data_IF_323452998168
#
_entry.id   IF_323452998168
#
_cell.length_a   1.000
_cell.length_b   1.000
_cell.length_c   1.000
_cell.angle_alpha   90.00
_cell.angle_beta   90.00
_cell.angle_gamma   90.00
#
_symmetry.space_group_name_H-M   'P 1'
#
loop_
_entity.id
_entity.type
_entity.pdbx_description
1 polymer ?
#
# COMPACT_ATOMS: atom_id res chain seq x y z
N UNK A 1 -2.15 -0.44 -14.46
CA UNK A 1 -1.46 -1.60 -15.24
C UNK A 1 -2.72 -2.76 -14.67
N UNK A 2 -4.22 -2.90 -14.32
CA UNK A 2 -4.55 -3.70 -13.90
C UNK A 2 -5.39 -4.46 -15.09
N UNK A 3 -5.75 -5.96 -15.36
CA UNK A 3 -6.64 -5.92 -16.67
C UNK A 3 -8.11 -5.68 -16.56
N UNK A 4 -8.63 -5.03 -15.45
CA UNK A 4 -9.91 -4.35 -15.43
C UNK A 4 -9.74 -3.67 -14.36
N UNK A 5 -11.28 -2.63 -14.52
CA UNK A 5 -11.44 -1.56 -13.06
C UNK A 5 -11.68 -2.92 -12.02
N UNK A 6 -12.62 -3.33 -12.52
CA UNK A 6 -12.76 -4.27 -11.15
C UNK A 6 -11.88 -4.82 -10.36
N UNK A 7 -10.82 -5.51 -10.94
CA UNK A 7 -9.31 -5.98 -10.87
C UNK A 7 -8.85 -5.30 -10.03
N UNK A 8 -8.80 -3.90 -10.18
CA UNK A 8 -8.02 -2.64 -9.76
C UNK A 8 -8.53 -2.64 -8.31
N UNK A 9 -9.66 -2.68 -8.52
CA UNK A 9 -10.79 -1.81 -7.36
C UNK A 9 -10.48 -3.04 -6.21
N UNK A 10 -10.84 -3.88 -6.57
CA UNK A 10 -10.55 -4.85 -5.86
C UNK A 10 -9.06 -5.42 -4.54
N UNK A 11 -8.29 -4.88 -5.86
CA UNK A 11 -7.04 -4.83 -5.05
C UNK A 11 -6.13 -3.99 -3.91
N UNK A 12 -6.86 -2.49 -4.51
CA UNK A 12 -6.79 -1.31 -4.18
C UNK A 12 -7.97 -1.23 -2.85
N UNK A 13 -9.09 -1.57 -2.74
CA UNK A 13 -9.86 -1.82 -1.30
C UNK A 13 -9.24 -2.97 -0.24
N UNK A 14 -8.61 -4.43 -1.07
CA UNK A 14 -8.37 -4.92 -0.05
C UNK A 14 -6.62 -4.71 0.53
N UNK A 15 -5.52 -3.96 0.26
CA UNK A 15 -4.66 -3.17 0.61
C UNK A 15 -5.30 -2.06 1.56
N UNK A 16 -6.11 -1.37 1.34
CA UNK A 16 -6.79 -0.08 2.11
C UNK A 16 -7.31 -0.98 3.27
N UNK A 17 -8.01 -1.67 3.61
CA UNK A 17 -8.40 -2.58 4.44
C UNK A 17 -7.34 -3.60 4.95
N UNK A 18 -6.68 -3.75 4.63
CA UNK A 18 -5.44 -4.29 5.62
C UNK A 18 -4.90 -3.61 6.39
N UNK A 19 -5.66 -4.86 8.10
CA UNK A 19 -4.97 -3.98 9.17
C UNK A 19 -3.52 -4.06 9.24
N UNK A 20 -2.87 -5.04 8.67
CA UNK A 20 -1.35 -4.90 8.66
C UNK A 20 -0.54 -4.15 8.13
N UNK A 21 -1.24 -3.40 7.00
CA UNK A 21 -0.70 -2.35 6.22
C UNK A 21 -0.93 -1.04 6.89
N UNK A 22 -2.05 -0.81 7.32
CA UNK A 22 -2.70 0.25 8.14
C UNK A 22 -1.68 0.38 9.54
N UNK A 23 -1.31 -0.86 10.19
CA UNK A 23 -0.87 -0.43 11.26
C UNK A 23 0.93 -0.60 10.66
N UNK A 24 1.31 -0.70 9.83
CA UNK A 24 2.41 -0.23 9.08
C UNK A 24 2.85 0.74 8.95
N UNK A 25 1.65 1.94 8.41
CA UNK A 25 1.74 3.14 7.96
C UNK A 25 1.87 3.71 9.43
N UNK A 26 0.91 3.46 10.14
CA UNK A 26 1.13 3.76 11.78
C UNK A 26 2.13 4.02 12.14
N UNK A 27 3.35 2.94 12.09
CA UNK A 27 4.30 2.58 12.79
C UNK A 27 5.80 2.93 12.14
N UNK A 28 5.20 4.02 11.18
CA UNK A 28 5.96 4.53 9.85
C UNK A 28 7.21 3.08 9.06
N UNK A 29 7.04 1.97 9.10
CA UNK A 29 7.07 1.06 8.65
C UNK A 29 7.29 0.74 7.42
N UNK A 30 7.96 0.95 6.23
CA UNK A 30 8.06 0.68 5.07
C UNK A 30 7.84 -0.99 4.74
N UNK A 31 7.22 -1.17 5.21
CA UNK A 31 6.73 -2.61 5.19
C UNK A 31 6.15 -3.35 3.65
N UNK A 32 6.34 -3.44 2.73
CA UNK A 32 5.88 -3.63 1.26
C UNK A 32 5.79 -5.00 0.66
N UNK A 33 6.08 -5.88 2.00
CA UNK A 33 5.99 -7.45 2.11
C UNK A 33 4.30 -7.32 2.47
N UNK A 34 3.86 -6.52 4.01
CA UNK A 34 2.54 -7.01 3.75
C UNK A 34 1.49 -5.66 2.73
N UNK A 35 2.22 -4.85 2.15
CA UNK A 35 0.96 -4.71 0.75
C UNK A 35 1.43 -5.71 -0.30
N UNK A 36 2.14 -6.53 -0.50
CA UNK A 36 2.03 -7.59 -1.35
C UNK A 36 1.73 -9.04 -1.26
N UNK A 37 1.13 -8.96 0.01
CA UNK A 37 0.83 -10.22 0.27
C UNK A 37 -0.58 -9.79 0.64
N UNK A 38 -1.58 -8.43 0.58
CA UNK A 38 -2.50 -7.97 0.21
C UNK A 38 -2.89 -8.08 -0.90
N UNK A 39 -2.14 -7.79 -1.80
CA UNK A 39 -2.26 -7.76 -3.03
C UNK A 39 -2.34 -9.91 -3.71
N UNK A 40 -1.81 -10.62 -3.01
CA UNK A 40 -1.49 -11.62 -3.41
C UNK A 40 -3.32 -12.16 -2.15
N UNK A 41 -3.38 -12.01 -1.63
CA UNK A 41 -4.35 -12.42 -1.07
C UNK A 41 -6.15 -11.73 -1.43
N UNK A 42 -5.85 -10.42 -2.38
CA UNK A 42 -7.06 -9.95 -2.98
C UNK A 42 -8.25 -11.10 -3.47
N UNK A 43 -7.95 -12.55 -4.13
CA UNK A 43 -8.83 -12.95 -4.59
C UNK A 43 -9.05 -12.51 -6.16
N UNK A 44 -8.22 -11.97 -6.55
CA UNK A 44 -7.73 -11.38 -8.72
C UNK A 44 -6.76 -12.96 -8.83
N UNK A 45 -7.39 -13.48 -9.44
CA UNK A 45 -6.58 -14.80 -10.00
C UNK A 45 -5.30 -14.13 -11.38
N UNK A 46 -5.58 -13.47 -12.18
CA UNK A 46 -4.73 -12.82 -12.67
C UNK A 46 -3.38 -12.35 -12.39
N UNK A 47 -3.32 -12.52 -10.63
CA UNK A 47 -2.26 -11.52 -10.73
C UNK A 47 -0.74 -12.19 -10.52
N UNK A 48 -0.04 -11.91 -11.23
CA UNK A 48 1.61 -12.31 -11.02
C UNK A 48 2.50 -12.00 -10.16
N UNK A 49 2.90 -12.46 -8.86
CA UNK A 49 3.81 -11.13 -7.78
C UNK A 49 5.07 -11.25 -8.72
N UNK A 50 5.91 -11.76 -10.07
CA UNK A 50 7.20 -11.56 -10.77
C UNK A 50 6.72 -10.24 -11.74
N UNK A 51 5.43 -9.78 -11.10
CA UNK A 51 5.25 -8.69 -12.33
C UNK A 51 4.83 -6.99 -11.52
N UNK A 52 4.23 -7.38 -10.25
CA UNK A 52 4.12 -6.36 -9.52
C UNK A 52 5.27 -5.84 -8.91
N UNK A 53 4.75 -4.37 -8.86
CA UNK A 53 5.84 -3.12 -9.02
C UNK A 53 5.13 -2.31 -7.10
N UNK A 54 5.92 -2.14 -6.61
CA UNK A 54 5.17 -1.41 -5.86
C UNK A 54 6.22 0.07 -5.41
N UNK A 55 5.38 1.07 -5.05
CA UNK A 55 5.93 2.49 -4.77
C UNK A 55 5.42 3.30 -3.99
N UNK A 56 6.45 3.82 -3.36
CA UNK A 56 5.44 5.53 -2.27
C UNK A 56 5.92 6.28 -3.28
N UNK A 57 4.72 6.52 -3.10
CA UNK A 57 4.80 8.49 -3.86
C UNK A 57 4.86 9.64 -2.89
N UNK A 58 5.40 10.71 -2.34
CA UNK A 58 5.40 11.19 -1.58
C UNK A 58 4.86 12.59 -2.23
N UNK A 59 3.81 13.24 -1.09
CA UNK A 59 3.18 14.06 -0.98
C UNK A 59 3.40 15.63 -1.68
N UNK A 60 4.77 16.02 -1.64
CA UNK A 60 5.60 16.85 -1.72
C UNK A 60 6.19 16.86 -3.03
N UNK A 61 5.66 15.79 -3.87
CA UNK A 61 6.06 14.94 -5.22
C UNK A 61 7.73 15.67 -5.60
N UNK A 62 8.17 14.76 -4.56
CA UNK A 62 10.09 14.23 -4.54
C UNK A 62 9.84 12.94 -5.30
N UNK A 63 10.91 12.29 -5.47
CA UNK A 63 11.55 11.05 -6.06
C UNK A 63 10.53 10.34 -5.18
N UNK A 64 10.01 9.26 -6.21
CA UNK A 64 9.28 8.01 -5.94
C UNK A 64 10.49 7.40 -5.46
N UNK A 65 9.72 6.13 -3.77
CA UNK A 65 10.46 5.26 -3.49
C UNK A 65 10.24 4.19 -3.98
N UNK A 66 10.76 3.57 -4.62
CA UNK A 66 10.92 1.87 -5.04
C UNK A 66 10.77 0.89 -4.26
N UNK A 67 10.34 0.50 -4.14
CA UNK A 67 10.20 -0.67 -2.97
C UNK A 67 10.00 -2.36 -3.54
N UNK A 68 9.62 -2.48 -4.86
CA UNK A 68 9.29 -3.20 -5.27
C UNK A 68 9.42 -3.43 -6.76
N UNK A 69 10.01 -3.91 -7.57
CA UNK A 69 9.76 -4.18 -9.13
C UNK A 69 10.29 -4.97 -9.90
N UNK A 70 8.84 -5.61 -10.24
CA UNK A 70 9.26 -6.55 -11.24
C UNK A 70 8.65 -8.06 -10.46
N UNK A 71 8.13 -8.27 -8.76
CA UNK A 71 8.55 -8.88 -8.06
C UNK A 71 10.54 -9.33 -7.17
N UNK A 72 10.50 -8.46 -7.74
CA UNK A 72 12.32 -8.89 -7.40
C UNK A 72 12.22 -7.33 -6.19
N UNK A 73 12.83 -7.43 -4.62
CA UNK A 73 13.05 -6.05 -3.65
C UNK A 73 14.16 -4.86 -4.50
N UNK A 74 13.95 -3.97 -4.36
CA UNK A 74 14.86 -2.84 -4.54
C UNK A 74 15.54 -2.65 -3.11
N UNK A 75 17.08 -2.04 -3.56
CA UNK A 75 17.67 -1.61 -1.97
C UNK A 75 16.49 -0.22 -1.42
N UNK A 76 16.37 -0.35 -0.87
CA UNK A 76 15.23 0.69 -0.13
C UNK A 76 16.57 1.78 0.65
N UNK A 77 16.59 3.20 0.35
CA UNK A 77 16.85 3.90 1.49
C UNK A 77 15.93 4.31 2.62
N UNK A 78 16.26 3.47 3.63
CA UNK A 78 15.86 3.79 4.99
C UNK A 78 15.15 5.33 5.57
N UNK A 79 16.67 6.05 5.45
CA UNK A 79 16.41 7.60 5.57
C UNK A 79 15.20 7.88 4.43
N UNK A 80 15.33 7.66 3.29
CA UNK A 80 14.48 8.44 2.61
C UNK A 80 12.64 8.15 2.73
N UNK A 81 12.94 6.44 3.14
CA UNK A 81 11.27 5.77 3.97
C UNK A 81 10.65 6.64 4.54
N UNK A 82 11.77 6.74 5.72
CA UNK A 82 11.52 7.16 7.01
C UNK A 82 10.75 9.05 6.99
N UNK A 83 11.33 9.61 5.58
CA UNK A 83 11.21 10.99 5.29
C UNK A 83 9.91 10.98 4.75
N UNK A 84 9.25 9.81 4.05
CA UNK A 84 8.29 10.00 3.15
C UNK A 84 7.02 9.10 3.82
N UNK A 85 7.57 8.59 4.73
CA UNK A 85 6.36 7.77 5.44
C UNK A 85 5.67 8.63 6.76
N UNK A 86 6.83 9.94 7.17
CA UNK A 86 6.48 10.70 7.97
C UNK A 86 5.44 12.44 7.31
N UNK A 87 5.15 12.18 6.09
CA UNK A 87 4.38 13.20 5.47
C UNK A 87 3.12 12.40 5.99
N UNK A 88 1.98 13.58 6.08
CA UNK A 88 0.69 13.80 6.21
C UNK A 88 0.12 12.77 5.39
N UNK A 89 0.40 13.09 4.14
CA UNK A 89 -0.31 12.16 2.84
C UNK A 89 0.71 11.22 2.47
N UNK A 90 0.67 10.21 2.02
CA UNK A 90 1.30 9.35 0.95
C UNK A 90 0.80 8.53 0.01
N UNK A 91 0.83 8.28 -1.03
CA UNK A 91 0.54 7.61 -2.15
C UNK A 91 1.16 5.88 -2.31
N UNK A 92 0.73 4.76 -1.80
CA UNK A 92 0.86 3.48 -1.93
C UNK A 92 0.64 3.17 -3.80
N UNK A 93 1.57 3.32 -4.89
CA UNK A 93 0.97 2.56 -6.23
C UNK A 93 1.74 1.38 -6.23
N UNK A 94 0.58 0.94 -6.57
CA UNK A 94 0.88 -0.71 -6.78
C UNK A 94 0.68 -0.58 -8.80
N UNK A 95 1.31 -1.33 -9.29
CA UNK A 95 1.20 -1.75 -10.78
C UNK A 95 1.25 -3.60 -11.17
N UNK A 96 0.14 -3.75 -11.67
CA UNK A 96 0.14 -5.12 -11.56
C UNK A 96 0.82 -5.52 -13.50
N UNK A 97 0.83 -4.55 -13.98
CA UNK A 97 1.24 -5.07 -15.18
C UNK A 97 0.91 -6.24 -15.82
N UNK A 98 -0.36 -5.99 -15.75
CA UNK A 98 -1.40 -7.17 -16.42
C UNK A 98 -2.81 -6.17 -17.62
N UNK A 99 -2.44 -5.60 -17.77
CA UNK A 99 -3.53 -3.98 -18.92
C UNK A 99 -2.86 -2.71 -18.16
N UNK A 100 -4.05 -2.06 -18.44
CA UNK A 100 -4.00 0.00 -18.72
C UNK A 100 -5.16 0.18 -17.81
N UNK A 101 -5.78 -0.68 -16.67
CA UNK A 101 -6.84 0.08 -16.09
C UNK A 101 -5.96 -0.02 -14.77
N UNK A 102 -6.83 1.63 -13.94
CA UNK A 102 -6.71 1.44 -12.49
C UNK A 102 -7.75 2.43 -11.94
N UNK A 103 -7.17 2.69 -10.46
CA UNK A 103 -8.22 3.29 -9.64
C UNK A 103 -7.37 3.86 -8.49
N UNK A 104 -8.07 4.61 -7.52
CA UNK A 104 -7.69 4.89 -6.42
C UNK A 104 -8.42 4.52 -5.12
N UNK A 105 -8.00 4.43 -4.03
CA UNK A 105 -8.86 4.02 -2.66
C UNK A 105 -7.79 4.92 -1.65
N UNK A 106 -8.70 5.37 -0.55
CA UNK A 106 -8.74 6.27 0.01
C UNK A 106 -8.63 5.48 1.85
N UNK A 107 -7.87 5.56 2.54
CA UNK A 107 -7.46 5.38 3.44
C UNK A 107 -6.70 5.70 4.83
N UNK A 108 -7.32 5.58 5.97
CA UNK A 108 -5.98 6.30 6.87
C UNK A 108 -5.02 4.81 7.15
N UNK A 109 -3.93 5.12 8.40
CA UNK A 109 -3.62 4.18 9.20
C UNK A 109 -4.43 3.69 10.32
N UNK A 110 -3.84 2.62 11.24
CA UNK A 110 -4.89 2.02 12.30
C UNK A 110 -3.74 2.41 13.61
N UNK A 111 -4.40 3.11 14.27
CA UNK A 111 -4.09 3.22 15.47
C UNK A 111 -4.30 3.64 16.55
N UNK A 112 -3.22 3.78 17.67
CA UNK A 112 -4.00 3.52 19.17
C UNK A 112 -5.34 4.21 19.47
N UNK A 113 -5.15 5.39 19.15
CA UNK A 113 -6.48 6.40 19.25
C UNK A 113 -7.88 5.89 18.44
N UNK A 114 -7.26 5.30 17.72
CA UNK A 114 -8.30 4.81 16.83
C UNK A 114 -9.42 3.39 18.04
N UNK A 115 -8.08 3.10 18.27
CA UNK A 115 -8.94 1.20 19.46
C UNK A 115 -9.67 2.08 20.75
N UNK A 116 -8.45 3.49 21.31
CA UNK A 116 -9.52 3.73 22.65
C UNK A 116 -10.97 4.36 22.01
N UNK A 117 -10.69 5.38 21.15
CA UNK A 117 -12.27 6.38 20.65
C UNK A 117 -13.44 5.14 20.81
N UNK A 118 -13.28 3.96 20.02
CA UNK A 118 -14.36 2.88 19.46
C UNK A 118 -14.58 2.00 20.77
N UNK A 119 -13.09 1.64 21.75
CA UNK A 119 -13.02 0.59 22.87
C UNK A 119 -14.15 1.16 23.91
N UNK A 120 -14.25 2.97 23.62
CA UNK A 120 -14.45 3.29 25.18
C UNK A 120 -15.99 3.99 25.11
N UNK A 121 -16.15 4.01 23.57
CA UNK A 121 -18.01 4.22 23.86
C UNK A 121 -19.05 4.20 24.82
N UNK A 122 -18.92 2.98 25.24
CA UNK A 122 -19.95 2.97 26.54
C UNK A 122 -19.21 2.71 27.92
N UNK A 123 -18.15 3.05 28.17
CA UNK A 123 -17.29 3.70 29.16
C UNK A 123 -18.18 4.99 30.04
#
# INVERSE_FOLDING_TARGET
GAPSFEAAKTVASTIATSSLVKTALYGQDANWGRILCAVGYSGVSEIDPKKVSVSFIPQDKSEPLKLLVNGEPEQVDEARASEILKMEDLEILVELNLGQEKTAYWTCDLSHEYISINADYRS
#
